data_IF_930658479825
#
_entry.id   IF_930658479825
#
_cell.length_a   1.000
_cell.length_b   1.000
_cell.length_c   1.000
_cell.angle_alpha   90.00
_cell.angle_beta   90.00
_cell.angle_gamma   90.00
#
_symmetry.space_group_name_H-M   'P 1'
#
loop_
_entity.id
_entity.type
_entity.pdbx_description
1 polymer ?
#
# COMPACT_ATOMS: atom_id res chain seq x y z
N UNK A 1 -12.85 19.37 -2.47
CA UNK A 1 -13.23 18.03 -2.47
C UNK A 1 -11.77 16.93 -1.98
N UNK A 2 -11.26 17.13 -2.08
CA UNK A 2 -9.80 16.13 -0.98
C UNK A 2 -10.39 16.12 0.21
N UNK A 3 -11.00 17.15 0.87
CA UNK A 3 -11.46 16.80 3.09
C UNK A 3 -12.30 15.66 2.93
N UNK A 4 -13.12 15.74 1.71
CA UNK A 4 -14.11 14.88 1.77
C UNK A 4 -13.79 12.87 1.49
N UNK A 5 -12.91 13.11 0.51
CA UNK A 5 -12.56 11.65 -0.16
C UNK A 5 -11.36 10.96 1.41
N UNK A 6 -10.28 12.15 1.78
CA UNK A 6 -10.06 11.85 3.09
C UNK A 6 -10.73 11.34 4.27
N UNK A 7 -11.66 12.28 4.53
CA UNK A 7 -12.52 11.18 5.51
C UNK A 7 -13.61 9.82 5.19
N UNK A 8 -13.51 9.91 3.61
CA UNK A 8 -14.31 8.87 3.57
C UNK A 8 -13.18 7.52 3.50
N UNK A 9 -12.09 7.77 3.37
CA UNK A 9 -11.15 6.75 3.12
C UNK A 9 -10.53 6.32 4.38
N UNK A 10 -10.64 7.04 5.49
CA UNK A 10 -9.99 7.18 7.00
C UNK A 10 -11.29 6.54 7.85
N UNK A 11 -12.59 6.36 7.39
CA UNK A 11 -13.85 6.09 7.74
C UNK A 11 -14.38 4.58 7.46
N UNK A 12 -13.86 4.88 6.58
CA UNK A 12 -14.26 3.07 5.61
C UNK A 12 -14.07 1.84 6.41
N UNK A 13 -15.18 1.07 6.53
CA UNK A 13 -14.98 -0.11 7.42
C UNK A 13 -14.15 -1.30 6.83
N UNK A 14 -13.34 -1.07 5.46
CA UNK A 14 -12.83 -2.04 4.84
C UNK A 14 -12.07 -3.30 5.94
N UNK A 15 -11.81 -3.60 7.11
CA UNK A 15 -11.13 -4.39 7.45
C UNK A 15 -12.21 -5.36 8.13
N UNK A 16 -13.60 -5.10 8.19
CA UNK A 16 -14.69 -5.94 8.32
C UNK A 16 -14.33 -7.25 7.59
N UNK A 17 -14.05 -7.36 6.30
CA UNK A 17 -13.63 -8.11 5.50
C UNK A 17 -12.17 -8.46 4.58
N UNK A 18 -11.79 -7.28 4.88
CA UNK A 18 -9.89 -6.90 4.64
C UNK A 18 -9.14 -7.17 5.20
N UNK A 19 -7.54 -8.11 4.82
CA UNK A 19 -6.31 -7.59 5.66
C UNK A 19 -5.42 -6.47 5.23
N UNK A 20 -4.79 -6.18 6.04
CA UNK A 20 -3.56 -5.22 6.02
C UNK A 20 -2.54 -6.33 4.86
N UNK A 21 -2.34 -5.95 3.83
CA UNK A 21 -1.77 -7.12 3.37
C UNK A 21 0.12 -6.46 3.18
N UNK A 22 1.02 -7.07 3.25
CA UNK A 22 2.49 -7.25 3.49
C UNK A 22 3.03 -6.65 2.55
N UNK A 23 4.28 -5.46 2.80
CA UNK A 23 5.22 -4.44 1.97
C UNK A 23 6.42 -5.73 2.38
N UNK A 24 6.86 -6.59 1.06
CA UNK A 24 7.65 -6.88 0.63
C UNK A 24 8.71 -6.04 -0.22
N UNK A 25 9.92 -6.09 -0.02
CA UNK A 25 11.48 -5.79 -0.62
C UNK A 25 11.91 -6.57 -1.91
N UNK A 26 11.37 -6.14 -3.23
CA UNK A 26 12.01 -6.76 -4.21
C UNK A 26 13.16 -7.25 -4.69
N UNK A 27 13.97 -7.63 -3.83
CA UNK A 27 15.63 -7.56 -3.91
C UNK A 27 16.07 -7.38 -5.37
N UNK A 28 16.19 -8.66 -5.96
CA UNK A 28 16.31 -8.63 -7.22
C UNK A 28 16.01 -7.32 -8.39
N UNK A 29 14.97 -7.06 -8.20
CA UNK A 29 14.31 -5.99 -8.89
C UNK A 29 15.04 -4.40 -8.63
N UNK A 30 15.35 -4.65 -7.38
CA UNK A 30 15.96 -3.04 -6.87
C UNK A 30 17.62 -3.42 -7.10
N UNK A 31 18.07 -4.06 -6.64
CA UNK A 31 19.48 -4.51 -7.11
C UNK A 31 19.72 -4.10 -9.06
N UNK A 32 18.50 -4.47 -10.03
CA UNK A 32 18.57 -4.13 -11.45
C UNK A 32 18.38 -3.14 -11.95
N UNK A 33 17.72 -2.04 -11.14
CA UNK A 33 16.86 -0.76 -11.38
C UNK A 33 17.60 0.25 -10.06
N UNK A 34 18.48 -0.04 -9.97
CA UNK A 34 19.63 0.76 -8.92
C UNK A 34 19.00 1.53 -7.78
N UNK A 35 17.42 1.27 -7.47
CA UNK A 35 16.49 1.93 -6.90
C UNK A 35 15.66 0.61 -5.48
N UNK A 36 15.44 1.62 -4.31
CA UNK A 36 14.80 0.64 -3.44
C UNK A 36 13.14 0.25 -3.67
N UNK A 37 12.88 -0.96 -4.54
CA UNK A 37 11.72 -1.65 -4.98
C UNK A 37 10.77 -2.41 -3.91
N UNK A 38 9.59 -2.04 -3.77
CA UNK A 38 8.86 -2.26 -3.08
C UNK A 38 7.32 -3.25 -3.35
N UNK A 39 6.87 -4.14 -2.97
CA UNK A 39 5.79 -4.98 -3.79
C UNK A 39 4.85 -4.78 -2.46
N UNK A 40 3.22 -4.12 -2.49
CA UNK A 40 2.12 -4.27 -2.18
C UNK A 40 1.58 -5.86 -2.61
N UNK A 41 1.26 -6.50 -1.49
CA UNK A 41 0.84 -7.87 -1.71
C UNK A 41 -0.60 -7.93 -1.86
#
# INVERSE_FOLDING_TARGET
>A
MLEQYVKKILTSRVYDVAVETPLHGARQLSERLGNRVLLKR
#
